data_IF_654163329371
#
_entry.id   IF_654163329371
#
_cell.length_a   1.000
_cell.length_b   1.000
_cell.length_c   1.000
_cell.angle_alpha   90.00
_cell.angle_beta   90.00
_cell.angle_gamma   90.00
#
_symmetry.space_group_name_H-M   'P 1'
#
loop_
_entity.id
_entity.type
_entity.pdbx_description
1 polymer ?
#
# COMPACT_ATOMS: atom_id res chain seq x y z
N UNK A 1 -54.02 -35.80 10.81
CA UNK A 1 -54.45 -34.57 10.31
C UNK A 1 -53.22 -33.57 9.49
N UNK A 2 -54.05 -33.44 8.61
CA UNK A 2 -53.27 -33.30 7.20
C UNK A 2 -53.00 -32.35 7.31
N UNK A 3 -51.75 -32.04 5.95
CA UNK A 3 -51.00 -30.73 5.97
C UNK A 3 -51.39 -29.45 5.05
N UNK A 4 -52.91 -29.30 4.98
CA UNK A 4 -53.59 -28.15 3.99
C UNK A 4 -54.00 -27.49 5.26
N UNK A 5 -54.35 -27.09 6.54
CA UNK A 5 -55.08 -26.47 7.29
C UNK A 5 -54.22 -25.50 8.38
N UNK A 6 -53.16 -25.14 7.12
CA UNK A 6 -52.06 -24.05 7.94
C UNK A 6 -51.80 -23.28 7.18
N UNK A 7 -52.22 -23.09 6.17
CA UNK A 7 -52.59 -21.98 4.90
C UNK A 7 -54.11 -21.18 4.71
N UNK A 8 -54.34 -20.05 4.93
CA UNK A 8 -55.23 -19.27 5.04
C UNK A 8 -55.71 -19.15 3.26
N UNK A 9 -56.92 -18.55 3.16
CA UNK A 9 -57.31 -18.26 1.58
C UNK A 9 -56.27 -17.88 1.36
N UNK A 10 -55.80 -17.92 -0.19
CA UNK A 10 -54.87 -16.40 -0.83
C UNK A 10 -55.91 -15.22 -1.04
N UNK A 11 -55.38 -13.81 -1.03
CA UNK A 11 -56.10 -13.02 -1.41
C UNK A 11 -56.16 -12.98 -3.31
N UNK A 12 -57.34 -12.53 -3.55
CA UNK A 12 -57.79 -12.44 -5.37
C UNK A 12 -56.86 -11.73 -5.81
N UNK A 13 -56.27 -12.58 -7.08
CA UNK A 13 -55.74 -11.95 -8.51
C UNK A 13 -56.16 -10.73 -8.68
N UNK A 14 -55.79 -9.84 -8.72
CA UNK A 14 -55.83 -8.56 -9.50
C UNK A 14 -55.88 -8.76 -11.07
N UNK A 15 -57.30 -8.49 -11.37
CA UNK A 15 -57.40 -8.09 -12.84
C UNK A 15 -56.36 -7.93 -13.91
N UNK A 16 -56.29 -9.12 -14.72
CA UNK A 16 -55.47 -8.56 -16.12
C UNK A 16 -56.00 -7.13 -16.97
N UNK A 17 -55.23 -6.50 -16.95
CA UNK A 17 -56.13 -5.52 -18.29
C UNK A 17 -55.97 -5.86 -19.59
N UNK A 18 -56.93 -6.27 -19.90
CA UNK A 18 -57.56 -6.30 -21.39
C UNK A 18 -56.89 -4.67 -22.40
N UNK A 19 -56.00 -5.06 -23.47
CA UNK A 19 -55.47 -4.37 -24.13
C UNK A 19 -54.22 -4.02 -24.48
N UNK A 20 -53.91 -5.50 -25.12
CA UNK A 20 -52.45 -5.16 -25.79
C UNK A 20 -52.62 -6.24 -27.58
N UNK A 21 -52.24 -5.21 -28.77
CA UNK A 21 -52.82 -5.79 -29.65
C UNK A 21 -51.84 -7.33 -30.38
N UNK A 22 -52.48 -8.09 -30.34
CA UNK A 22 -51.62 -8.84 -31.16
C UNK A 22 -50.76 -9.07 -32.34
N UNK A 23 -49.30 -8.32 -31.54
CA UNK A 23 -48.29 -8.17 -32.69
C UNK A 23 -48.00 -10.00 -33.79
N UNK A 24 -48.49 -8.88 -34.89
CA UNK A 24 -48.53 -10.80 -35.77
C UNK A 24 -46.84 -11.35 -35.46
N UNK A 25 -46.86 -12.62 -35.76
CA UNK A 25 -45.55 -12.97 -35.46
C UNK A 25 -44.33 -12.43 -36.73
N UNK A 26 -43.70 -12.08 -36.07
CA UNK A 26 -42.03 -11.70 -36.97
C UNK A 26 -41.24 -12.88 -37.83
N UNK A 27 -42.16 -12.54 -38.68
CA UNK A 27 -41.28 -13.44 -40.06
C UNK A 27 -40.13 -13.79 -39.62
N UNK A 28 -39.31 -15.00 -39.72
CA UNK A 28 -37.80 -15.39 -39.91
C UNK A 28 -36.99 -15.04 -40.51
N UNK A 29 -36.07 -13.56 -40.37
CA UNK A 29 -35.21 -13.18 -41.30
C UNK A 29 -34.26 -13.93 -42.35
N UNK A 30 -34.17 -13.95 -43.14
CA UNK A 30 -33.30 -14.93 -43.80
C UNK A 30 -32.17 -14.81 -43.18
N UNK A 31 -31.18 -16.20 -43.53
CA UNK A 31 -30.11 -16.32 -42.62
C UNK A 31 -28.73 -15.48 -43.82
N UNK A 32 -28.16 -14.80 -43.28
CA UNK A 32 -27.12 -13.95 -43.70
C UNK A 32 -26.39 -15.37 -44.79
N UNK A 33 -26.19 -15.43 -46.03
CA UNK A 33 -25.54 -15.46 -47.03
C UNK A 33 -23.84 -15.59 -46.36
N UNK A 34 -23.49 -17.10 -46.71
CA UNK A 34 -22.06 -17.07 -45.42
C UNK A 34 -21.13 -15.73 -46.57
N UNK A 35 -20.42 -15.50 -46.20
CA UNK A 35 -19.23 -14.70 -46.65
C UNK A 35 -18.07 -15.33 -47.50
N UNK A 36 -18.07 -15.32 -48.62
CA UNK A 36 -17.14 -16.36 -49.59
C UNK A 36 -15.53 -15.89 -48.44
N UNK A 37 -14.85 -17.37 -49.10
CA UNK A 37 -13.51 -17.64 -48.10
C UNK A 37 -12.47 -16.35 -48.91
N UNK A 38 -11.49 -15.91 -47.84
CA UNK A 38 -11.19 -15.09 -47.92
C UNK A 38 -9.90 -15.78 -48.97
N UNK A 39 -9.13 -14.89 -50.06
CA UNK A 39 -8.40 -15.42 -50.91
C UNK A 39 -6.86 -14.98 -50.08
N UNK A 40 -6.25 -16.58 -49.68
CA UNK A 40 -4.71 -16.74 -49.35
C UNK A 40 -3.82 -15.18 -49.60
N UNK A 41 -3.68 -14.70 -48.84
CA UNK A 41 -2.35 -13.70 -49.91
C UNK A 41 -1.63 -13.93 -50.05
N UNK A 42 -0.75 -14.02 -51.16
CA UNK A 42 0.39 -14.24 -51.57
C UNK A 42 1.64 -14.11 -50.56
N UNK A 43 2.46 -14.40 -50.10
CA UNK A 43 3.65 -13.95 -49.35
C UNK A 43 4.88 -12.86 -50.17
N UNK A 44 4.43 -11.81 -49.52
CA UNK A 44 5.33 -11.07 -49.94
C UNK A 44 7.00 -11.14 -50.31
N UNK A 45 7.41 -10.95 -51.54
CA UNK A 45 9.08 -11.20 -51.78
C UNK A 45 9.99 -11.14 -50.78
N UNK A 46 11.22 -11.64 -50.42
CA UNK A 46 11.81 -11.01 -48.92
C UNK A 46 12.34 -9.63 -49.50
N UNK A 47 12.46 -9.05 -48.92
CA UNK A 47 13.32 -7.56 -48.83
C UNK A 47 14.72 -8.07 -48.87
N UNK A 48 15.81 -7.44 -50.00
CA UNK A 48 16.85 -7.33 -49.82
C UNK A 48 18.11 -6.48 -48.64
N UNK A 49 19.09 -7.10 -47.97
CA UNK A 49 20.01 -6.87 -47.24
C UNK A 49 20.31 -5.51 -47.55
N UNK A 50 20.11 -4.45 -46.26
CA UNK A 50 20.52 -2.98 -46.21
C UNK A 50 21.68 -3.34 -45.56
N UNK A 51 22.58 -2.82 -46.08
CA UNK A 51 24.13 -2.81 -45.89
C UNK A 51 23.69 -1.94 -44.64
N UNK A 52 25.36 -2.08 -43.11
CA UNK A 52 24.68 -1.42 -42.01
C UNK A 52 25.35 -0.36 -41.65
N UNK A 53 24.35 0.94 -41.11
CA UNK A 53 24.78 2.13 -41.25
C UNK A 53 24.44 2.66 -40.01
N UNK A 54 25.20 2.23 -38.15
CA UNK A 54 24.82 3.26 -37.50
C UNK A 54 23.88 2.89 -36.76
N UNK A 55 24.46 2.61 -35.31
CA UNK A 55 22.94 3.38 -34.33
C UNK A 55 22.46 1.61 -33.57
N UNK A 56 23.11 0.56 -33.52
CA UNK A 56 21.93 -0.11 -32.90
C UNK A 56 23.12 -0.85 -31.62
N UNK A 57 23.75 -0.05 -30.52
CA UNK A 57 24.67 0.03 -29.21
C UNK A 57 23.76 0.15 -28.40
N UNK A 58 22.68 -0.98 -27.79
CA UNK A 58 22.65 -1.08 -26.76
C UNK A 58 22.11 -0.55 -24.94
N UNK A 59 20.34 -0.72 -25.42
CA UNK A 59 20.05 0.06 -24.41
C UNK A 59 20.50 -0.78 -22.77
N UNK A 60 21.56 -1.74 -22.97
CA UNK A 60 22.14 -2.42 -21.80
C UNK A 60 23.48 -1.83 -21.42
N UNK A 61 23.98 -1.12 -22.55
CA UNK A 61 25.36 -0.39 -22.43
C UNK A 61 24.65 1.31 -21.90
N UNK A 62 23.78 1.29 -22.26
CA UNK A 62 23.32 2.98 -21.74
C UNK A 62 22.29 2.68 -20.38
N UNK A 63 21.87 1.34 -20.07
CA UNK A 63 21.77 1.49 -18.68
C UNK A 63 22.78 0.79 -17.97
N UNK A 64 23.95 -0.02 -18.22
CA UNK A 64 24.96 0.08 -17.50
C UNK A 64 25.94 1.03 -17.11
N UNK A 65 26.31 1.99 -17.90
CA UNK A 65 26.78 3.16 -17.76
C UNK A 65 25.58 4.45 -17.05
N UNK A 66 24.56 3.95 -17.09
CA UNK A 66 24.13 4.93 -16.00
C UNK A 66 24.47 4.25 -14.53
N UNK A 67 24.39 2.68 -14.19
CA UNK A 67 24.72 2.30 -12.69
C UNK A 67 26.12 2.29 -12.38
N UNK A 68 26.96 2.12 -13.50
CA UNK A 68 28.44 2.57 -12.71
C UNK A 68 28.18 3.96 -12.54
N UNK A 69 27.71 5.01 -12.90
CA UNK A 69 27.52 6.56 -12.78
C UNK A 69 27.08 6.72 -11.04
N UNK A 70 25.88 6.41 -11.02
CA UNK A 70 25.02 6.08 -9.80
C UNK A 70 26.16 5.34 -8.57
N UNK A 71 26.82 4.17 -9.17
CA UNK A 71 27.66 3.47 -8.00
C UNK A 71 28.82 4.57 -7.90
N UNK A 72 29.57 5.13 -8.66
CA UNK A 72 30.29 6.35 -8.53
C UNK A 72 30.24 7.73 -7.62
N UNK A 73 29.00 8.22 -7.97
CA UNK A 73 28.63 9.53 -6.65
C UNK A 73 28.07 8.04 -5.29
N UNK A 74 27.84 6.91 -5.23
CA UNK A 74 27.57 6.59 -4.15
C UNK A 74 29.22 6.46 -2.98
N UNK A 75 30.02 5.82 -4.01
CA UNK A 75 31.31 5.67 -3.37
C UNK A 75 31.91 7.43 -2.59
N UNK A 76 31.67 8.29 -3.85
CA UNK A 76 32.06 9.72 -3.20
C UNK A 76 31.61 9.68 -2.09
N UNK A 77 30.72 9.49 -1.90
CA UNK A 77 29.78 10.16 -0.57
C UNK A 77 29.92 9.27 0.68
N UNK A 78 29.61 8.04 0.53
CA UNK A 78 30.60 6.83 1.28
C UNK A 78 31.88 7.54 2.05
N UNK A 79 32.59 8.07 0.95
CA UNK A 79 34.41 8.23 1.33
C UNK A 79 34.23 9.46 1.60
N UNK A 80 33.78 10.38 1.79
CA UNK A 80 33.18 11.73 1.77
C UNK A 80 33.00 11.86 3.18
N UNK A 81 32.07 10.84 3.66
CA UNK A 81 31.39 11.01 5.30
C UNK A 81 32.03 10.29 6.10
N UNK A 82 33.51 9.36 5.56
CA UNK A 82 34.04 8.57 6.35
C UNK A 82 35.19 9.44 6.92
N UNK A 83 35.83 10.35 5.67
CA UNK A 83 36.83 11.31 6.37
C UNK A 83 36.45 12.54 6.82
N UNK A 84 35.09 12.63 7.06
CA UNK A 84 34.87 13.46 7.69
C UNK A 84 34.46 13.80 9.31
N UNK A 85 34.47 12.05 9.99
CA UNK A 85 34.16 12.39 11.16
C UNK A 85 35.09 13.15 12.42
N UNK A 86 34.81 14.16 12.62
CA UNK A 86 35.59 14.54 14.28
C UNK A 86 35.33 13.73 14.80
N UNK A 87 37.20 13.07 15.13
CA UNK A 87 37.85 12.46 16.35
C UNK A 87 37.38 13.76 17.48
N UNK A 88 36.58 13.22 18.36
CA UNK A 88 35.99 13.42 19.40
C UNK A 88 37.31 12.87 20.33
N UNK A 89 38.24 13.70 20.89
CA UNK A 89 39.05 13.28 21.53
C UNK A 89 38.77 14.34 23.02
N UNK A 90 38.49 13.81 23.79
CA UNK A 90 37.62 14.85 25.39
C UNK A 90 39.48 14.88 25.79
N UNK A 91 39.87 16.34 25.93
CA UNK A 91 40.38 16.46 26.82
C UNK A 91 40.45 17.14 27.73
N UNK A 92 40.64 17.25 29.35
CA UNK A 92 40.37 17.95 30.13
C UNK A 92 40.41 19.69 30.31
N UNK A 93 39.96 20.01 30.54
CA UNK A 93 40.55 21.66 30.97
C UNK A 93 40.95 21.87 32.42
N UNK A 94 42.14 22.52 32.65
CA UNK A 94 42.40 23.03 33.93
C UNK A 94 41.34 23.75 34.89
N UNK A 95 41.89 24.15 35.59
CA UNK A 95 40.93 24.98 36.67
C UNK A 95 41.64 26.55 36.87
N UNK A 96 40.87 27.92 37.03
CA UNK A 96 41.03 28.79 37.54
C UNK A 96 42.41 29.85 37.01
N UNK A 97 41.89 31.04 37.28
CA UNK A 97 41.34 31.96 38.67
C UNK A 97 40.42 32.97 38.13
N UNK A 98 40.16 33.39 38.87
CA UNK A 98 38.81 34.67 39.67
C UNK A 98 39.74 35.37 39.38
N UNK A 99 38.89 36.57 39.01
CA UNK A 99 38.87 37.97 39.33
C UNK A 99 37.84 38.93 39.17
N UNK A 100 37.98 39.77 40.57
CA UNK A 100 36.48 40.21 40.60
C UNK A 100 36.63 41.76 40.28
N UNK A 101 35.96 42.50 39.73
CA UNK A 101 35.33 44.05 39.42
C UNK A 101 33.88 44.49 39.13
N UNK A 102 33.38 45.16 39.98
CA UNK A 102 32.02 45.91 39.71
C UNK A 102 31.12 45.86 38.88
N UNK A 103 29.74 46.05 39.52
CA UNK A 103 28.74 47.01 39.41
C UNK A 103 28.35 47.80 37.68
N UNK A 104 27.24 46.84 37.02
CA UNK A 104 26.27 48.09 36.89
C UNK A 104 25.10 46.66 36.05
N UNK A 105 23.93 47.51 36.62
CA UNK A 105 22.68 46.95 37.00
C UNK A 105 22.26 46.62 35.25
N UNK A 106 21.44 46.00 34.83
CA UNK A 106 21.04 45.45 33.88
C UNK A 106 19.70 44.43 34.52
N UNK A 107 18.99 44.66 33.96
CA UNK A 107 17.26 44.18 34.14
C UNK A 107 17.49 42.23 33.99
N UNK A 108 16.99 41.77 34.65
CA UNK A 108 17.34 40.42 34.71
C UNK A 108 16.09 40.07 33.68
N UNK A 109 16.87 39.31 32.61
CA UNK A 109 15.95 38.59 31.71
C UNK A 109 15.64 37.15 32.55
N UNK A 110 14.38 37.45 32.98
CA UNK A 110 14.33 35.64 33.15
C UNK A 110 14.03 34.54 31.87
N UNK A 111 14.48 33.42 32.44
CA UNK A 111 14.93 32.61 31.72
C UNK A 111 13.75 31.94 31.38
N UNK A 112 12.90 32.21 29.95
CA UNK A 112 11.92 31.82 29.43
C UNK A 112 12.52 29.95 29.15
N UNK A 113 11.33 29.16 30.47
CA UNK A 113 12.10 27.83 30.17
C UNK A 113 11.39 27.09 28.70
N UNK A 114 12.04 27.15 28.18
CA UNK A 114 12.07 26.39 26.79
C UNK A 114 11.37 24.53 27.10
N UNK A 115 10.57 24.51 26.92
CA UNK A 115 9.77 23.13 27.15
C UNK A 115 11.15 22.18 26.61
N UNK A 116 11.37 21.10 27.94
CA UNK A 116 12.45 20.29 27.17
C UNK A 116 11.33 19.62 26.13
N UNK A 117 11.80 18.87 25.30
CA UNK A 117 11.38 18.04 23.90
C UNK A 117 10.27 17.32 24.95
N UNK A 118 9.03 16.55 25.36
CA UNK A 118 8.55 15.55 25.53
C UNK A 118 9.33 14.44 24.84
N UNK A 119 9.72 13.64 25.39
CA UNK A 119 10.31 12.50 24.69
C UNK A 119 9.32 11.56 24.24
N UNK A 120 8.43 11.76 22.91
CA UNK A 120 7.48 11.00 22.59
C UNK A 120 7.75 9.76 23.28
N UNK A 121 7.40 8.81 23.64
CA UNK A 121 7.71 7.42 24.12
C UNK A 121 8.05 6.59 22.95
N UNK A 122 9.06 6.13 22.81
CA UNK A 122 9.48 4.70 21.90
C UNK A 122 8.11 3.73 20.94
N UNK A 123 7.98 3.90 20.57
CA UNK A 123 6.92 3.16 19.88
C UNK A 123 7.37 1.79 19.80
N UNK A 124 6.42 0.49 20.58
CA UNK A 124 6.96 -0.74 21.15
C UNK A 124 6.30 -1.60 19.79
N UNK A 125 5.76 -1.59 18.79
CA UNK A 125 5.27 -1.92 17.77
C UNK A 125 4.31 -1.54 17.00
N UNK A 126 3.98 -1.37 16.02
CA UNK A 126 2.53 -1.39 15.05
C UNK A 126 2.00 -2.46 14.77
N UNK A 127 0.83 -2.98 14.97
CA UNK A 127 -0.24 -4.11 14.49
C UNK A 127 -1.07 -3.67 13.83
N UNK A 128 -1.64 -4.45 12.84
CA UNK A 128 -2.66 -4.24 12.19
C UNK A 128 -3.70 -5.27 12.07
N UNK A 129 -5.07 -4.45 11.90
CA UNK A 129 -6.43 -5.15 11.88
C UNK A 129 -7.12 -4.98 10.59
N UNK A 130 -8.47 -5.37 10.57
CA UNK A 130 -9.56 -5.27 9.36
C UNK A 130 -9.62 -3.63 9.43
N UNK A 131 -9.57 -2.75 10.45
CA UNK A 131 -10.05 -1.25 10.58
C UNK A 131 -8.96 -0.57 10.41
N UNK A 132 -7.73 -0.60 10.35
CA UNK A 132 -6.43 0.06 10.30
C UNK A 132 -5.64 -0.77 11.03
N UNK A 133 -4.58 0.40 11.94
CA UNK A 133 -3.45 -0.43 12.39
C UNK A 133 -3.24 0.52 14.04
N UNK A 134 -2.53 0.09 14.64
CA UNK A 134 -2.54 0.57 16.10
C UNK A 134 -1.19 0.53 16.69
N UNK A 135 -0.47 1.94 16.61
CA UNK A 135 0.92 1.95 17.34
C UNK A 135 0.71 1.77 18.53
N UNK A 136 1.64 1.04 19.68
CA UNK A 136 1.62 0.78 20.78
C UNK A 136 2.91 1.42 21.30
N UNK A 137 2.72 2.18 22.23
CA UNK A 137 4.39 2.82 22.79
C UNK A 137 4.54 2.34 24.44
N UNK A 138 5.62 2.27 24.63
CA UNK A 138 5.86 2.21 26.11
C UNK A 138 5.54 2.33 27.30
N UNK A 139 5.30 4.23 27.60
CA UNK A 139 4.90 4.40 28.17
C UNK A 139 3.85 5.26 28.34
N UNK A 140 3.18 5.13 26.60
CA UNK A 140 1.99 6.24 26.31
C UNK A 140 1.20 5.09 26.21
N UNK A 141 -0.32 5.93 25.51
CA UNK A 141 -1.13 5.60 25.18
C UNK A 141 -1.28 5.02 23.87
N UNK A 142 -2.16 3.94 23.64
CA UNK A 142 -1.66 3.94 22.24
C UNK A 142 -2.61 4.60 20.86
N UNK A 143 -1.92 4.67 20.02
CA UNK A 143 -2.31 5.28 18.92
C UNK A 143 -2.72 4.98 17.94
N UNK A 144 -4.18 4.71 17.31
CA UNK A 144 -4.93 4.33 16.14
C UNK A 144 -5.51 4.96 15.14
N UNK A 145 -4.95 4.07 13.73
CA UNK A 145 -5.34 4.68 12.54
C UNK A 145 -6.40 4.06 12.24
N UNK A 146 -7.66 4.39 11.64
CA UNK A 146 -8.18 3.96 10.51
C UNK A 146 -8.46 4.05 9.20
N UNK A 147 -8.88 3.09 8.47
CA UNK A 147 -8.60 3.38 6.97
C UNK A 147 -9.49 4.69 6.20
N UNK A 148 -10.28 5.09 7.22
CA UNK A 148 -11.18 6.04 6.85
C UNK A 148 -10.48 7.39 7.65
N UNK A 149 -9.24 7.55 8.54
CA UNK A 149 -8.93 8.78 9.22
C UNK A 149 -7.97 9.34 7.99
N UNK A 150 -8.12 10.84 8.35
CA UNK A 150 -6.99 11.67 7.60
C UNK A 150 -5.32 11.30 8.15
N UNK A 151 -4.46 11.23 7.14
CA UNK A 151 -3.25 10.42 7.33
C UNK A 151 -2.28 11.19 8.43
N UNK A 152 -2.43 12.49 7.85
CA UNK A 152 -1.55 13.55 8.66
C UNK A 152 -1.24 13.35 10.28
N UNK A 153 -1.66 12.53 11.56
CA UNK A 153 -1.62 12.39 12.48
C UNK A 153 -0.87 10.74 12.67
N UNK A 154 -1.08 9.70 11.55
CA UNK A 154 -0.80 8.69 11.27
C UNK A 154 0.60 8.31 10.36
N UNK A 155 0.98 9.39 9.88
CA UNK A 155 2.11 9.46 9.10
C UNK A 155 3.03 10.46 10.00
N UNK A 156 2.67 11.32 11.17
CA UNK A 156 3.66 12.30 12.26
C UNK A 156 4.02 10.66 13.22
N UNK A 157 2.87 10.03 13.33
CA UNK A 157 3.33 9.07 14.19
C UNK A 157 4.37 8.01 13.58
N UNK A 158 3.94 7.45 12.22
CA UNK A 158 4.69 6.64 12.02
C UNK A 158 6.38 7.20 11.92
N UNK A 159 6.42 8.01 11.26
CA UNK A 159 7.91 9.13 11.23
C UNK A 159 8.54 9.27 12.54
N UNK A 160 7.55 8.97 13.44
CA UNK A 160 8.39 9.27 14.90
C UNK A 160 8.92 7.83 15.05
N UNK A 161 7.61 6.73 15.13
CA UNK A 161 8.36 5.34 15.50
C UNK A 161 9.26 4.94 15.13
N UNK A 162 9.17 5.00 13.24
CA UNK A 162 10.31 4.43 12.77
C UNK A 162 11.87 4.93 12.39
N UNK A 163 11.78 6.24 12.96
CA UNK A 163 12.71 7.61 13.28
C UNK A 163 13.31 8.00 12.12
N UNK A 164 12.67 8.12 10.71
CA UNK A 164 13.00 8.44 9.52
C UNK A 164 12.16 9.15 9.08
N UNK A 165 11.77 10.28 8.15
CA UNK A 165 10.94 10.54 7.47
C UNK A 165 10.17 9.87 6.54
N UNK A 166 9.02 9.21 5.52
CA UNK A 166 8.42 8.50 4.64
C UNK A 166 9.44 9.38 2.72
N UNK A 167 10.19 8.73 2.36
CA UNK A 167 9.86 9.09 0.70
C UNK A 167 8.28 9.54 0.64
N UNK A 168 8.06 10.51 -0.54
CA UNK A 168 6.97 10.39 -1.29
C UNK A 168 6.86 10.19 -2.13
N UNK A 169 5.80 9.76 -3.13
CA UNK A 169 5.33 9.64 -4.78
C UNK A 169 4.29 9.95 -4.77
N UNK A 170 3.68 10.13 -6.16
CA UNK A 170 1.77 10.16 -6.34
C UNK A 170 2.04 8.53 -7.30
N UNK A 171 1.07 7.88 -6.99
CA UNK A 171 0.10 7.06 -7.39
C UNK A 171 -0.84 7.04 -8.43
N UNK A 172 -0.94 6.91 -9.56
CA UNK A 172 -2.02 7.41 -10.44
C UNK A 172 -2.95 5.81 -10.03
N UNK A 173 -3.94 6.29 -9.59
CA UNK A 173 -5.70 5.14 -9.87
C UNK A 173 -5.89 4.68 -10.93
N UNK A 174 -6.85 4.62 -11.04
CA UNK A 174 -7.26 3.95 -12.44
C UNK A 174 -8.73 4.87 -12.70
N UNK A 175 -8.44 5.99 -12.15
CA UNK A 175 -9.53 7.42 -12.45
C UNK A 175 -10.89 7.16 -11.93
N UNK A 176 -11.40 5.70 -12.02
CA UNK A 176 -13.07 5.30 -11.22
C UNK A 176 -12.83 4.88 -10.15
N UNK A 177 -12.62 3.54 -9.79
CA UNK A 177 -12.78 3.04 -8.24
C UNK A 177 -11.47 2.92 -7.41
N UNK A 178 -10.56 3.47 -8.11
CA UNK A 178 -9.21 3.71 -6.99
C UNK A 178 -8.92 5.04 -7.49
N UNK A 179 -8.89 6.12 -6.21
CA UNK A 179 -8.01 7.56 -6.10
C UNK A 179 -6.54 7.25 -6.58
N UNK A 180 -6.08 8.58 -7.01
CA UNK A 180 -4.86 8.48 -6.99
C UNK A 180 -4.26 8.34 -5.70
N UNK A 181 -2.88 8.60 -5.52
CA UNK A 181 -2.43 7.92 -4.02
C UNK A 181 -0.79 8.97 -3.77
N UNK A 182 -1.35 9.31 -3.05
CA UNK A 182 0.08 9.73 -2.24
C UNK A 182 0.58 8.12 -1.27
N UNK A 183 1.75 8.18 -1.27
CA UNK A 183 2.46 7.06 -1.14
C UNK A 183 3.72 7.50 -0.27
N UNK A 184 3.22 7.25 0.88
CA UNK A 184 4.39 7.37 2.04
C UNK A 184 4.95 6.30 2.24
N UNK A 185 6.18 5.80 1.87
CA UNK A 185 7.11 4.88 2.24
C UNK A 185 8.34 5.20 2.91
N UNK A 186 8.56 4.21 3.79
CA UNK A 186 9.37 3.48 4.64
C UNK A 186 10.31 2.58 3.76
N UNK A 187 11.19 2.20 4.80
CA UNK A 187 12.13 0.82 4.05
C UNK A 187 11.43 -0.47 5.05
N UNK A 188 10.64 -1.02 3.66
CA UNK A 188 9.65 -2.54 4.72
C UNK A 188 8.36 -2.02 4.76
N UNK A 189 8.06 -0.44 4.59
CA UNK A 189 6.40 -0.15 4.78
C UNK A 189 6.16 0.67 4.02
N UNK A 190 4.85 0.95 3.28
CA UNK A 190 4.22 1.45 2.39
C UNK A 190 2.87 2.11 3.20
N UNK A 191 2.39 3.82 3.54
CA UNK A 191 1.19 3.92 3.87
C UNK A 191 0.59 4.86 2.23
N UNK A 192 -0.26 3.87 1.80
CA UNK A 192 -0.81 4.58 0.64
C UNK A 192 -2.19 5.83 0.72
N UNK A 193 -2.17 6.54 0.53
CA UNK A 193 -3.89 7.86 1.08
C UNK A 193 -3.62 8.21 -0.27
N UNK A 194 -5.38 8.63 -0.48
CA UNK A 194 -6.51 9.16 -1.66
C UNK A 194 -5.72 10.82 -1.59
N UNK A 195 -5.25 11.12 -2.67
CA UNK A 195 -5.07 12.67 -2.88
C UNK A 195 -6.63 13.21 -3.51
N UNK A 196 -7.25 13.45 -2.36
CA UNK A 196 -8.19 13.86 -2.27
C UNK A 196 -8.55 15.18 -3.60
N UNK A 197 -10.09 15.51 -4.16
CA UNK A 197 -10.02 15.95 -5.00
C UNK A 197 -11.30 17.41 -4.61
N UNK A 198 -11.70 18.12 -5.66
CA UNK A 198 -12.86 19.28 -5.14
C UNK A 198 -14.10 18.86 -5.11
N UNK A 199 -14.33 17.27 -5.57
CA UNK A 199 -15.77 17.04 -5.82
C UNK A 199 -15.84 15.27 -4.86
N UNK A 200 -14.35 14.94 -4.77
CA UNK A 200 -14.44 13.32 -4.07
C UNK A 200 -13.40 13.71 -2.44
N UNK A 201 -13.98 13.31 -2.01
CA UNK A 201 -13.69 12.84 -0.35
C UNK A 201 -13.46 11.48 -0.56
N UNK A 202 -12.99 11.42 1.13
CA UNK A 202 -12.35 10.03 1.56
C UNK A 202 -13.65 8.63 1.70
N UNK A 203 -14.76 9.39 2.06
CA UNK A 203 -16.22 8.78 2.34
C UNK A 203 -16.60 8.13 0.93
N UNK A 204 -15.94 8.72 -0.60
CA UNK A 204 -16.72 8.41 -1.91
C UNK A 204 -15.58 7.10 -1.97
N UNK A 205 -14.88 6.50 -1.28
CA UNK A 205 -13.98 5.44 -1.94
C UNK A 205 -14.09 4.50 -1.12
N UNK A 206 -14.35 3.21 -1.59
CA UNK A 206 -14.48 1.98 -0.63
C UNK A 206 -13.01 1.75 -0.13
N UNK A 207 -12.05 2.60 -0.72
CA UNK A 207 -10.27 2.26 -0.34
C UNK A 207 -9.82 3.77 -0.45
N UNK A 208 -10.08 4.57 0.26
CA UNK A 208 -9.68 5.76 0.64
C UNK A 208 -8.10 5.57 1.02
N UNK A 209 -7.61 4.80 1.78
CA UNK A 209 -6.34 4.39 2.16
C UNK A 209 -6.43 2.57 2.28
N UNK A 210 -4.61 2.52 2.14
CA UNK A 210 -4.38 0.82 1.94
C UNK A 210 -3.16 0.78 2.57
N UNK A 211 -2.04 -0.52 3.15
CA UNK A 211 -1.03 -0.34 3.65
C UNK A 211 -0.59 -1.69 2.91
N UNK A 212 1.05 -1.58 2.79
CA UNK A 212 1.90 -3.09 2.76
C UNK A 212 2.89 -2.78 3.14
N UNK A 213 3.55 -3.87 3.63
CA UNK A 213 4.92 -4.12 4.65
C UNK A 213 5.74 -5.36 3.72
N UNK A 214 6.88 -5.21 3.83
CA UNK A 214 7.79 -6.14 3.30
C UNK A 214 9.05 -6.58 3.85
N UNK A 215 8.62 -5.95 5.50
CA UNK A 215 9.48 -6.70 6.25
C UNK A 215 8.88 -6.68 7.77
N UNK A 216 9.62 -7.13 8.75
CA UNK A 216 8.46 -7.77 10.17
C UNK A 216 9.05 -6.72 10.83
N UNK A 217 9.96 -5.69 10.50
CA UNK A 217 10.41 -4.35 11.67
C UNK A 217 11.23 -3.26 10.71
N UNK A 218 10.88 -2.21 10.74
CA UNK A 218 10.79 -0.60 10.49
C UNK A 218 11.33 0.05 11.78
N UNK A 219 12.86 0.58 11.02
CA UNK A 219 13.59 1.49 11.84
C UNK A 219 13.60 1.01 13.72
N UNK A 220 13.68 -0.52 14.19
CA UNK A 220 13.73 -0.92 15.24
C UNK A 220 11.95 -1.34 15.17
N UNK A 221 11.12 -1.02 15.25
CA UNK A 221 9.67 -1.22 15.24
C UNK A 221 9.34 -2.42 14.28
N UNK A 222 9.06 -3.33 15.29
CA UNK A 222 8.01 -4.78 15.25
C UNK A 222 6.64 -4.37 14.21
N UNK A 223 6.65 -4.49 12.93
CA UNK A 223 5.47 -4.89 12.34
C UNK A 223 4.51 -6.17 12.19
N UNK A 224 3.53 -6.02 13.01
CA UNK A 224 2.49 -7.06 13.05
C UNK A 224 1.45 -7.62 12.35
N UNK A 225 1.16 -8.55 11.52
CA UNK A 225 -0.03 -8.63 10.68
C UNK A 225 -1.22 -9.50 11.35
N UNK A 226 -2.32 -9.67 10.87
CA UNK A 226 -3.16 -10.52 11.84
C UNK A 226 -2.73 -11.91 11.14
N UNK A 227 -3.34 -13.09 11.71
CA UNK A 227 -3.46 -14.52 11.59
C UNK A 227 -1.96 -14.57 11.51
N UNK A 228 -0.88 -14.54 12.48
CA UNK A 228 0.02 -15.05 13.05
C UNK A 228 1.66 -14.43 11.07
N UNK A 229 0.70 -13.98 10.22
CA UNK A 229 1.24 -13.80 8.96
C UNK A 229 2.62 -13.40 8.91
N UNK A 230 3.83 -13.77 8.27
CA UNK A 230 5.26 -12.75 8.47
C UNK A 230 5.51 -13.10 7.33
N UNK A 231 6.38 -11.54 7.08
CA UNK A 231 7.64 -12.03 5.77
C UNK A 231 8.13 -12.60 5.90
N UNK A 232 8.88 -13.60 5.27
CA UNK A 232 9.69 -14.72 4.96
C UNK A 232 9.22 -16.24 4.91
N UNK A 233 7.49 -16.20 5.38
CA UNK A 233 7.07 -17.43 5.37
C UNK A 233 6.83 -18.44 4.13
N UNK A 234 7.49 -19.49 4.05
CA UNK A 234 6.98 -20.42 3.10
C UNK A 234 5.42 -20.11 2.48
N UNK A 235 5.06 -20.94 1.35
CA UNK A 235 4.18 -21.35 1.13
C UNK A 235 3.02 -22.40 2.02
N UNK A 236 4.34 -23.34 2.05
CA UNK A 236 3.66 -24.65 3.09
C UNK A 236 3.14 -23.93 4.34
N UNK A 237 3.60 -23.26 5.50
CA UNK A 237 3.62 -22.12 6.30
C UNK A 237 2.81 -21.26 6.76
N UNK A 238 2.56 -21.05 5.29
CA UNK A 238 0.86 -19.87 5.10
C UNK A 238 -0.06 -20.74 5.23
N UNK A 239 -0.12 -22.05 4.75
CA UNK A 239 -0.78 -22.90 4.76
C UNK A 239 -1.45 -23.66 6.08
N UNK A 240 -0.49 -23.25 6.53
CA UNK A 240 -0.54 -24.27 8.39
C UNK A 240 -0.67 -23.19 9.10
N UNK A 241 -1.55 -21.82 8.70
CA UNK A 241 -1.95 -21.14 9.57
C UNK A 241 -3.17 -21.32 10.19
N UNK A 242 -3.74 -20.91 11.20
CA UNK A 242 -4.79 -20.82 12.20
C UNK A 242 -5.21 -19.59 12.03
N UNK A 243 -6.85 -19.24 11.39
CA UNK A 243 -7.05 -19.72 10.38
C UNK A 243 -6.41 -19.88 9.48
N UNK A 244 -6.65 -20.87 8.10
CA UNK A 244 -5.89 -21.36 7.18
C UNK A 244 -6.05 -20.28 5.81
N UNK A 245 -5.47 -19.69 4.94
CA UNK A 245 -5.65 -19.09 4.32
C UNK A 245 -7.05 -19.27 3.59
N UNK A 246 -7.88 -18.75 3.01
CA UNK A 246 -9.69 -18.51 2.40
C UNK A 246 -9.49 -18.55 1.38
N UNK A 247 -8.45 -18.58 0.33
CA UNK A 247 -8.20 -18.75 -0.98
C UNK A 247 -6.63 -18.56 -1.42
N UNK A 248 -6.25 -19.15 -2.56
CA UNK A 248 -4.91 -18.84 -3.13
C UNK A 248 -5.00 -19.01 -4.59
N UNK A 249 -4.41 -17.77 -5.10
CA UNK A 249 -4.43 -17.69 -6.43
C UNK A 249 -3.41 -17.38 -7.20
N UNK A 250 -2.69 -18.12 -8.09
CA UNK A 250 -1.69 -17.84 -9.12
C UNK A 250 -1.64 -16.74 -9.78
N UNK A 251 -0.70 -15.50 -9.60
CA UNK A 251 -0.37 -14.63 -10.36
C UNK A 251 0.57 -14.43 -11.78
N UNK A 252 0.27 -13.83 -12.78
CA UNK A 252 1.16 -13.59 -13.67
C UNK A 252 2.43 -13.28 -13.62
N UNK A 253 2.67 -13.28 -12.21
CA UNK A 253 4.28 -12.71 -11.64
C UNK A 253 4.81 -14.35 -12.10
N UNK A 254 4.14 -15.28 -11.23
CA UNK A 254 4.76 -16.40 -11.23
C UNK A 254 4.16 -16.55 -9.33
N UNK A 255 4.08 -15.57 -9.01
CA UNK A 255 3.45 -15.38 -7.37
C UNK A 255 2.25 -16.21 -7.18
N UNK A 256 2.10 -16.69 -5.74
CA UNK A 256 1.15 -17.12 -5.21
C UNK A 256 0.39 -16.03 -4.38
N UNK A 257 -0.95 -15.81 -4.68
CA UNK A 257 -1.97 -14.74 -3.38
C UNK A 257 -2.44 -15.31 -3.18
N UNK A 258 -2.22 -15.31 -1.32
CA UNK A 258 -2.93 -16.28 -0.14
C UNK A 258 -3.98 -15.06 0.24
N UNK A 259 -5.50 -14.93 0.37
CA UNK A 259 -6.09 -14.20 0.89
C UNK A 259 -6.71 -14.98 2.40
N UNK A 260 -6.73 -14.19 3.30
CA UNK A 260 -7.32 -14.24 4.61
C UNK A 260 -8.78 -13.22 4.68
N UNK A 261 -9.74 -14.24 5.61
CA UNK A 261 -10.78 -13.49 5.41
C UNK A 261 -11.07 -12.61 4.55
N UNK A 262 -11.84 -12.84 3.04
CA UNK A 262 -12.06 -12.11 2.22
C UNK A 262 -13.20 -11.34 2.23
N UNK A 263 -14.36 -12.26 3.11
CA UNK A 263 -15.57 -11.86 3.77
C UNK A 263 -15.76 -10.57 4.14
N UNK A 264 -14.89 -10.46 5.01
CA UNK A 264 -14.79 -8.95 5.87
C UNK A 264 -14.58 -7.75 5.25
N UNK A 265 -13.73 -7.62 3.69
CA UNK A 265 -13.74 -7.21 2.49
C UNK A 265 -15.54 -6.55 2.85
N UNK A 266 -15.33 -5.11 2.85
CA UNK A 266 -16.41 -3.86 2.98
C UNK A 266 -16.28 -2.70 3.38
N UNK A 267 -17.52 -1.78 2.59
CA UNK A 267 -17.39 -0.34 3.02
C UNK A 267 -18.66 -0.09 3.46
N UNK A 268 -19.07 -0.42 4.61
CA UNK A 268 -20.80 -0.09 5.30
C UNK A 268 -20.69 1.11 6.13
N UNK A 269 -21.34 1.66 5.50
CA UNK A 269 -22.09 3.07 6.19
C UNK A 269 -20.61 4.13 6.32
N UNK A 270 -19.79 3.87 5.07
CA UNK A 270 -18.57 4.83 4.83
C UNK A 270 -17.42 4.31 6.01
N UNK A 271 -17.66 3.21 6.74
CA UNK A 271 -16.59 2.66 7.29
C UNK A 271 -16.20 0.97 6.50
N UNK A 272 -14.25 1.74 5.98
CA UNK A 272 -13.48 0.56 5.36
C UNK A 272 -13.01 -0.25 6.74
N UNK A 273 -13.35 -1.57 5.70
CA UNK A 273 -12.79 -3.11 6.63
C UNK A 273 -12.36 -3.95 5.78
N UNK A 274 -11.28 -4.49 5.51
CA UNK A 274 -9.97 -5.01 4.75
C UNK A 274 -9.49 -6.14 4.86
N UNK A 275 -9.52 -7.04 3.87
CA UNK A 275 -9.12 -8.36 4.50
C UNK A 275 -7.05 -8.67 3.80
N UNK A 276 -6.57 -9.29 4.58
CA UNK A 276 -5.65 -9.69 4.60
C UNK A 276 -4.91 -10.34 3.28
N UNK A 277 -3.89 -10.03 2.27
CA UNK A 277 -3.23 -11.02 1.50
C UNK A 277 -1.48 -10.47 1.72
N UNK A 278 -1.44 -12.26 1.66
CA UNK A 278 -0.02 -12.13 1.16
C UNK A 278 0.53 -12.94 0.13
N UNK A 279 1.84 -12.11 -0.32
CA UNK A 279 2.37 -12.56 -1.48
C UNK A 279 3.47 -13.01 -1.74
N UNK A 280 3.65 -14.15 -2.36
CA UNK A 280 4.95 -14.93 -2.25
C UNK A 280 5.99 -14.15 -3.56
N UNK A 281 7.69 -14.56 -3.57
CA UNK A 281 8.40 -13.55 -4.22
C UNK A 281 8.71 -14.90 -5.00
N UNK A 282 7.39 -14.98 -6.01
CA UNK A 282 7.57 -15.66 -7.12
C UNK A 282 6.79 -17.18 -6.71
N UNK A 283 7.10 -18.26 -7.18
CA UNK A 283 5.65 -19.62 -6.99
C UNK A 283 6.49 -20.28 -5.85
N UNK A 284 7.58 -20.41 -5.93
CA UNK A 284 8.45 -21.57 -5.10
C UNK A 284 8.71 -20.16 -3.66
N UNK A 285 8.60 -19.14 -3.39
CA UNK A 285 9.20 -18.19 -3.17
C UNK A 285 9.02 -17.70 -1.93
N UNK A 286 9.44 -17.45 -0.41
CA UNK A 286 8.80 -17.46 0.62
C UNK A 286 8.08 -15.55 0.44
N UNK A 287 6.64 -15.46 1.50
CA UNK A 287 6.47 -14.45 1.59
C UNK A 287 6.96 -13.04 1.25
N UNK A 288 7.14 -12.09 0.37
CA UNK A 288 7.79 -11.18 0.26
C UNK A 288 6.94 -9.94 0.52
N UNK A 289 5.58 -10.10 0.73
CA UNK A 289 4.73 -9.13 0.76
C UNK A 289 3.47 -8.94 1.57
N UNK A 290 3.03 -8.29 2.39
CA UNK A 290 1.94 -8.52 3.47
C UNK A 290 0.97 -7.00 2.72
N UNK A 291 -0.05 -7.25 2.74
CA UNK A 291 -0.94 -6.10 2.09
C UNK A 291 -2.63 -6.25 2.62
N UNK A 292 -3.15 -4.95 3.38
CA UNK A 292 -4.63 -4.84 3.88
C UNK A 292 -5.23 -4.19 2.59
N UNK A 293 -5.88 -4.08 2.05
CA UNK A 293 -6.49 -4.12 0.78
C UNK A 293 -8.09 -4.61 0.48
N UNK A 294 -8.64 -3.68 0.09
CA UNK A 294 -10.28 -3.97 -0.46
C UNK A 294 -10.42 -4.93 -1.03
N UNK A 295 -11.08 -5.98 -0.91
CA UNK A 295 -11.58 -7.01 -2.33
C UNK A 295 -12.85 -7.01 -2.42
N UNK A 296 -13.13 -6.98 -3.71
CA UNK A 296 -14.46 -6.48 -4.03
C UNK A 296 -14.94 -8.76 -3.97
N UNK A 297 -16.38 -8.46 -3.38
CA UNK A 297 -17.04 -9.38 -3.11
C UNK A 297 -17.70 -10.14 -4.52
#
# INVERSE_FOLDING_TARGET
>A
MSLEDLFGPQPDEPERPAGREQRAPREPRPAREPKPPREPRQPKPPREPRTPGGGGGSRMTLILGIVAAVLAVAVVAVVGFALTRPSDSAQPAPSAPSVSTDDASVPASTPSSTPSPTTTAAATGVAFSATGFTLTSASGQPFTYRWADEPTAAVAALTAAFGAPPTQRTQAGNGSTLPDYTVYAWNGFSLFEMVPTATLTRADFSQPAYALFTANEVGGVPVTAEFGLKIGMSAAEVRALTPAPASETPRPSGSIRFAFDPQRSSFKNGTPSYSVFADTDGADGPVGTILYFYAPQ
#
